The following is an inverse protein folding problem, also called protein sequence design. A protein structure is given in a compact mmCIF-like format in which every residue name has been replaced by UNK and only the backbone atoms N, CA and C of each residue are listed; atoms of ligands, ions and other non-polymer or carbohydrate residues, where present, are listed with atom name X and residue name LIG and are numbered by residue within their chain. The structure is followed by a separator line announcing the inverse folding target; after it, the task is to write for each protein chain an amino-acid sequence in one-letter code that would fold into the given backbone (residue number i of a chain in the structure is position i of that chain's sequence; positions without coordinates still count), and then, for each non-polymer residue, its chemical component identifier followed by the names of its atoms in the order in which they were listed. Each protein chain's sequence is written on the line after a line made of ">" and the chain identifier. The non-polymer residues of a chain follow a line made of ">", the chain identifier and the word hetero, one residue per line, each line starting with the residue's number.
data_IF_034300169504
#
_entry.id   IF_034300169504
#
_cell.length_a   1.000
_cell.length_b   1.000
_cell.length_c   1.000
_cell.angle_alpha   90.00
_cell.angle_beta   90.00
_cell.angle_gamma   90.00
#
_symmetry.space_group_name_H-M   'P 1'
#
loop_
_entity.id
_entity.type
_entity.pdbx_description
1 polymer ?
#
# COMPACT_ATOMS: atom_id res chain seq x y z
N UNK A 1 -1.38 -12.29 14.36
CA UNK A 1 0.33 -11.64 14.57
C UNK A 1 0.55 -10.70 14.99
N UNK A 2 1.26 -10.01 16.03
CA UNK A 2 1.44 -8.64 16.39
C UNK A 2 1.89 -7.61 15.54
N UNK A 3 2.16 -6.96 15.88
CA UNK A 3 2.47 -5.52 14.76
C UNK A 3 4.13 -5.75 14.76
N UNK A 4 4.82 -6.22 15.92
CA UNK A 4 6.55 -6.40 15.24
C UNK A 4 6.78 -7.81 14.63
N UNK A 5 5.43 -8.70 14.42
CA UNK A 5 5.41 -9.71 13.57
C UNK A 5 5.12 -9.27 12.41
N UNK A 6 3.92 -8.85 12.19
CA UNK A 6 3.39 -8.69 10.78
C UNK A 6 4.43 -7.27 9.90
N UNK A 7 5.32 -6.79 10.83
CA UNK A 7 6.56 -5.71 9.67
C UNK A 7 7.66 -6.62 9.69
N UNK A 8 7.46 -7.12 10.54
CA UNK A 8 9.04 -8.44 10.09
C UNK A 8 8.76 -8.99 8.68
N UNK A 9 7.54 -9.74 8.85
CA UNK A 9 6.90 -10.58 7.44
C UNK A 9 7.09 -9.67 6.02
N UNK A 10 6.20 -8.32 6.23
CA UNK A 10 5.95 -7.62 5.07
C UNK A 10 7.61 -6.94 4.46
N UNK A 11 8.12 -6.73 5.45
CA UNK A 11 9.82 -6.13 4.66
C UNK A 11 10.54 -7.42 3.97
N UNK A 12 10.32 -8.65 4.81
CA UNK A 12 10.57 -9.80 3.67
C UNK A 12 10.01 -9.92 2.54
N UNK A 13 8.77 -10.02 2.02
CA UNK A 13 8.27 -10.35 1.05
C UNK A 13 8.68 -9.09 0.33
N UNK A 14 8.29 -7.88 0.88
CA UNK A 14 8.92 -7.05 -0.47
C UNK A 14 10.83 -7.03 -1.17
N UNK A 15 12.05 -7.66 -0.07
CA UNK A 15 12.78 -7.97 -0.31
C UNK A 15 12.86 -8.74 -1.42
N UNK A 16 12.61 -10.26 -1.59
CA UNK A 16 12.52 -11.55 -1.92
C UNK A 16 11.61 -11.54 -2.91
N UNK A 17 10.64 -10.32 -3.76
CA UNK A 17 9.44 -10.91 -4.33
C UNK A 17 9.34 -9.83 -5.22
N UNK A 18 9.50 -10.15 -6.76
CA UNK A 18 9.45 -8.63 -7.67
C UNK A 18 8.02 -9.54 -8.64
N UNK A 19 7.26 -8.35 -8.26
CA UNK A 19 5.68 -8.83 -8.87
C UNK A 19 4.97 -7.64 -10.25
N UNK A 20 5.38 -8.56 -11.17
CA UNK A 20 4.63 -8.20 -12.58
C UNK A 20 3.14 -7.62 -11.99
N UNK A 21 2.98 -6.24 -12.81
CA UNK A 21 1.56 -6.13 -13.17
C UNK A 21 0.37 -6.80 -12.90
N UNK A 22 -0.70 -7.31 -12.27
CA UNK A 22 -2.09 -8.19 -13.51
C UNK A 22 -2.13 -6.92 -14.10
N UNK A 23 -3.33 -7.81 -14.97
CA UNK A 23 -3.84 -7.05 -16.40
C UNK A 23 -4.58 -5.72 -15.40
N UNK A 24 -5.22 -5.75 -14.10
CA UNK A 24 -6.00 -4.52 -13.56
C UNK A 24 -5.03 -3.55 -12.75
N UNK A 25 -3.97 -4.08 -13.02
CA UNK A 25 -3.05 -3.09 -12.10
C UNK A 25 -2.03 -2.04 -13.27
N UNK A 26 -1.69 -0.86 -12.42
CA UNK A 26 -1.13 -0.18 -13.08
C UNK A 26 0.09 0.60 -12.18
N UNK A 27 1.24 1.00 -12.72
CA UNK A 27 2.92 1.23 -12.21
C UNK A 27 2.05 2.68 -12.35
N UNK A 28 2.38 3.75 -11.26
CA UNK A 28 2.39 4.29 -11.00
C UNK A 28 3.49 5.62 -9.87
N UNK A 29 3.49 6.62 -10.32
CA UNK A 29 4.43 7.41 -9.74
C UNK A 29 3.44 8.15 -8.48
N UNK A 30 4.37 8.16 -7.27
CA UNK A 30 3.88 9.03 -5.85
C UNK A 30 4.53 10.68 -6.13
N UNK A 31 3.17 11.57 -6.22
CA UNK A 31 3.85 13.05 -5.99
C UNK A 31 3.65 13.39 -4.69
N UNK A 32 2.65 13.44 -3.91
CA UNK A 32 2.79 13.83 -2.75
C UNK A 32 1.76 13.07 -2.06
N UNK A 33 2.02 13.21 -0.37
CA UNK A 33 0.64 12.74 0.48
C UNK A 33 0.05 13.92 1.62
N UNK A 34 -1.45 13.90 1.02
CA UNK A 34 -2.37 14.39 1.88
C UNK A 34 -2.42 14.48 3.78
N UNK A 35 -2.54 13.16 3.64
CA UNK A 35 -3.08 12.45 4.89
C UNK A 35 -3.68 11.77 4.71
N UNK A 36 -4.08 10.78 6.05
CA UNK A 36 -5.08 9.86 6.32
C UNK A 36 -5.14 8.83 5.23
N UNK A 37 -3.72 8.49 5.14
CA UNK A 37 -3.16 6.81 4.29
C UNK A 37 -3.52 7.37 2.75
N UNK A 38 -4.17 8.22 2.67
CA UNK A 38 -4.02 8.92 1.21
C UNK A 38 -2.63 9.31 0.78
N UNK A 39 -2.63 8.95 -1.05
CA UNK A 39 -0.77 8.78 -1.62
C UNK A 39 -1.78 9.96 -3.17
N UNK A 40 -1.30 10.77 -3.37
CA UNK A 40 -1.28 11.62 -4.79
C UNK A 40 -0.13 10.61 -5.88
N UNK A 41 -1.31 10.15 -6.58
CA UNK A 41 -0.29 9.90 -7.31
C UNK A 41 -0.59 10.12 -9.40
N UNK A 42 0.72 9.66 -10.06
CA UNK A 42 -0.07 10.03 -11.74
C UNK A 42 0.74 8.96 -12.60
N UNK A 43 -0.29 8.87 -13.41
CA UNK A 43 -0.25 7.62 -14.27
C UNK A 43 1.14 8.24 -15.44
N UNK A 44 1.55 6.89 -16.47
CA UNK A 44 2.37 6.87 -17.54
C UNK A 44 1.60 8.27 -18.40
N UNK A 45 0.47 8.41 -18.47
CA UNK A 45 -0.63 8.73 -19.09
C UNK A 45 -0.82 10.52 -18.84
N UNK A 46 0.13 10.87 -17.45
CA UNK A 46 -0.24 12.31 -16.61
C UNK A 46 -1.33 12.70 -16.10
N UNK A 47 -2.26 11.29 -16.47
CA UNK A 47 -3.31 11.14 -14.93
C UNK A 47 -3.45 11.22 -13.57
N UNK A 48 -3.84 12.28 -13.43
CA UNK A 48 -3.81 11.83 -11.46
C UNK A 48 -4.77 11.59 -10.54
N UNK A 49 -4.77 11.22 -9.50
CA UNK A 49 -6.12 10.77 -8.60
C UNK A 49 -5.35 10.24 -7.61
N UNK A 50 -5.53 10.00 -6.32
CA UNK A 50 -5.61 9.73 -4.76
C UNK A 50 -5.90 8.29 -5.06
N UNK A 51 -4.77 7.69 -4.64
CA UNK A 51 -4.50 6.09 -3.60
C UNK A 51 -4.45 5.88 -2.49
N UNK A 52 -5.51 5.15 -1.99
CA UNK A 52 -4.85 4.75 -0.30
C UNK A 52 -4.11 3.79 -0.39
N UNK A 53 -3.50 3.93 0.56
CA UNK A 53 -2.63 2.57 1.50
C UNK A 53 -3.40 1.47 1.74
N UNK A 54 -4.13 0.54 1.36
CA UNK A 54 -4.52 -0.15 2.00
C UNK A 54 -4.12 -1.33 2.90
N UNK A 55 -4.01 -0.64 4.05
CA UNK A 55 -3.73 -1.62 5.66
C UNK A 55 -4.33 -2.99 6.11
N UNK A 56 -4.40 -3.75 5.58
CA UNK A 56 -5.02 -4.73 6.00
C UNK A 56 -5.01 -4.80 7.81
N UNK A 57 -5.70 -4.32 8.38
CA UNK A 57 -5.98 -4.54 9.24
C UNK A 57 -7.32 -5.15 9.99
N UNK A 58 -7.51 -6.56 10.15
CA UNK A 58 -8.03 -7.38 11.14
C UNK A 58 -7.57 -7.31 12.37
N UNK A 59 -7.31 -6.11 13.11
CA UNK A 59 -6.92 -6.27 14.65
C UNK A 59 -7.83 -5.16 14.99
N UNK A 60 -9.15 -4.74 15.41
CA UNK A 60 -9.64 -4.58 16.50
C UNK A 60 -10.98 -5.13 16.80
N UNK A 61 -11.35 -6.83 17.13
CA UNK A 61 -11.64 -7.20 18.21
C UNK A 61 -11.72 -7.00 19.68
N UNK A 62 -12.36 -6.54 20.21
CA UNK A 62 -12.72 -6.90 21.83
C UNK A 62 -12.29 -5.55 22.25
N UNK A 63 -12.34 -4.16 22.56
CA UNK A 63 -12.70 -3.57 23.53
C UNK A 63 -14.32 -3.04 23.87
N UNK A 64 -14.76 -3.42 24.23
CA UNK A 64 -15.95 -3.02 25.35
C UNK A 64 -16.08 -4.29 26.14
#
# INVERSE_FOLDING_TARGET
>A
MSRATKRKHVVRELLEERVLPAPRQRIVRVLGTPGNNLHEVETAEGTRFLVTSCWWTPSRRGRR
#
